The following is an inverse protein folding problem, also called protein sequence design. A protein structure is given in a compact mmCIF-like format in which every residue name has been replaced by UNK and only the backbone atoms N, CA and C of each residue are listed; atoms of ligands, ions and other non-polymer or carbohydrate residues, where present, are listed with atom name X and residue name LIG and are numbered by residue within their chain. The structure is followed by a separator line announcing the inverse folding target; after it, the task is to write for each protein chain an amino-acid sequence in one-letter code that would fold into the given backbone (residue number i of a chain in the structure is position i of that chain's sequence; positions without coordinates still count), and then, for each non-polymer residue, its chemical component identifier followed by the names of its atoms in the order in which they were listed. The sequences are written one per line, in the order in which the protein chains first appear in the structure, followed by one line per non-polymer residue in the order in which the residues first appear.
data_IF_160858894395
#
_entry.id   IF_160858894395
#
_cell.length_a   1.000
_cell.length_b   1.000
_cell.length_c   1.000
_cell.angle_alpha   90.00
_cell.angle_beta   90.00
_cell.angle_gamma   90.00
#
_symmetry.space_group_name_H-M   'P 1'
#
loop_
_entity.id
_entity.type
_entity.pdbx_description
1 polymer ?
#
# COMPACT_ATOMS: atom_id res chain seq x y z
N UNK A 1 15.06 3.63 -15.32
CA UNK A 1 14.42 4.87 -14.49
C UNK A 1 13.54 3.96 -13.26
N UNK A 2 13.32 3.81 -12.11
CA UNK A 2 12.73 3.03 -11.13
C UNK A 2 10.93 3.54 -10.43
N UNK A 3 10.80 2.64 -10.23
CA UNK A 3 9.41 2.45 -9.62
C UNK A 3 9.68 1.92 -8.05
N UNK A 4 8.63 3.12 -7.44
CA UNK A 4 8.84 2.40 -6.08
C UNK A 4 7.14 1.92 -5.25
N UNK A 5 7.02 0.64 -4.86
CA UNK A 5 5.67 0.52 -4.10
C UNK A 5 5.92 0.45 -2.53
N UNK A 6 5.56 1.83 -2.04
CA UNK A 6 5.71 1.77 -0.35
C UNK A 6 4.07 1.00 0.12
N UNK A 7 4.08 -0.25 0.68
CA UNK A 7 2.78 -0.17 2.25
C UNK A 7 2.84 0.64 3.32
N UNK A 8 2.20 1.12 3.48
CA UNK A 8 1.88 1.61 5.01
C UNK A 8 1.46 0.49 6.02
N UNK A 9 2.70 0.66 7.01
CA UNK A 9 2.57 -0.12 8.12
C UNK A 9 1.29 -0.49 8.87
N UNK A 10 0.27 0.24 9.03
CA UNK A 10 -0.74 0.34 10.32
C UNK A 10 -1.84 -0.24 9.16
N UNK A 11 -2.09 0.61 8.58
CA UNK A 11 -3.18 1.13 7.55
C UNK A 11 -3.20 -0.49 6.21
N UNK A 12 -2.33 -1.02 5.87
CA UNK A 12 -1.40 -1.96 4.61
C UNK A 12 -1.41 -1.05 3.32
N UNK A 13 -2.13 -0.07 3.41
CA UNK A 13 -2.16 0.57 2.45
C UNK A 13 -0.84 0.72 1.18
N UNK A 14 -1.09 0.90 0.01
CA UNK A 14 -0.17 0.81 -0.90
C UNK A 14 -0.04 2.41 -1.63
N UNK A 15 1.02 2.49 -1.70
CA UNK A 15 1.36 3.96 -2.94
C UNK A 15 2.40 3.67 -3.73
N UNK A 16 2.16 4.11 -5.19
CA UNK A 16 3.01 3.98 -6.21
C UNK A 16 3.49 5.71 -5.98
N UNK A 17 4.79 5.17 -6.62
CA UNK A 17 5.69 6.72 -6.76
C UNK A 17 6.64 6.31 -7.48
N UNK A 18 7.41 7.81 -8.38
CA UNK A 18 7.69 6.96 -9.51
C UNK A 18 9.27 7.65 -8.48
N UNK A 19 9.19 8.66 -7.70
CA UNK A 19 10.42 8.97 -6.61
C UNK A 19 10.73 8.01 -5.43
N UNK A 20 11.46 8.02 -4.72
CA UNK A 20 11.83 7.43 -3.31
C UNK A 20 11.44 8.76 -2.69
N UNK A 21 10.87 9.72 -2.83
CA UNK A 21 10.36 10.90 -1.76
C UNK A 21 9.19 10.49 -2.06
N UNK A 22 8.59 10.76 -1.07
CA UNK A 22 7.01 10.49 -0.79
C UNK A 22 6.40 11.71 -0.64
N UNK A 23 5.40 12.44 -1.83
CA UNK A 23 5.07 13.59 -1.89
C UNK A 23 2.82 13.60 -1.36
N UNK A 24 2.91 14.26 -0.77
CA UNK A 24 1.57 14.90 -0.05
C UNK A 24 0.41 14.17 -1.33
N UNK A 25 0.76 15.05 -2.64
CA UNK A 25 -0.10 14.76 -4.10
C UNK A 25 -0.55 13.24 -3.63
N UNK A 26 0.52 12.38 -3.93
CA UNK A 26 0.16 11.00 -3.73
C UNK A 26 -0.57 10.24 -2.98
N UNK A 27 -0.86 11.04 -1.87
CA UNK A 27 -2.23 10.50 -1.03
C UNK A 27 -3.23 10.60 -1.55
N UNK A 28 -3.59 11.03 -2.39
CA UNK A 28 -4.85 10.91 -3.50
C UNK A 28 -5.15 9.36 -4.10
N UNK A 29 -3.99 8.42 -4.07
CA UNK A 29 -3.83 7.48 -4.15
C UNK A 29 -4.82 6.17 -3.32
N UNK A 30 -4.81 6.84 -2.22
CA UNK A 30 -5.48 5.99 -0.78
C UNK A 30 -6.24 6.48 -0.57
N UNK A 31 -7.32 7.56 -1.42
CA UNK A 31 -8.42 8.11 -0.53
C UNK A 31 -8.79 9.08 0.65
N UNK A 32 -7.45 8.52 1.06
CA UNK A 32 -7.63 9.53 2.78
C UNK A 32 -7.28 10.99 2.42
N UNK A 33 -7.01 11.51 1.34
CA UNK A 33 -6.48 12.80 1.09
C UNK A 33 -7.58 13.93 2.10
N UNK A 34 -6.92 14.38 3.29
CA UNK A 34 -7.64 15.51 3.89
C UNK A 34 -6.71 16.05 3.56
N UNK A 35 -6.77 17.95 3.00
CA UNK A 35 -5.79 18.87 3.12
C UNK A 35 -5.11 19.01 4.16
N UNK A 36 -5.48 18.55 5.54
CA UNK A 36 -4.43 18.82 6.74
C UNK A 36 -3.47 17.04 6.67
N UNK A 37 -3.94 16.51 6.13
CA UNK A 37 -3.24 15.07 6.48
C UNK A 37 -1.48 15.33 5.77
N UNK A 38 -0.44 15.43 6.43
CA UNK A 38 0.81 14.96 5.66
C UNK A 38 1.10 13.20 5.75
N UNK A 39 2.11 13.43 5.14
CA UNK A 39 2.62 11.83 4.84
C UNK A 39 3.82 11.55 5.95
N UNK A 40 3.20 10.86 6.89
CA UNK A 40 4.46 10.41 7.89
C UNK A 40 5.50 9.37 7.48
N UNK A 41 6.59 9.90 7.17
CA UNK A 41 7.45 8.96 6.34
C UNK A 41 7.81 7.42 7.06
N UNK A 42 7.99 7.45 8.43
CA UNK A 42 8.40 6.51 9.09
C UNK A 42 6.97 5.26 9.08
N UNK A 43 6.04 5.68 8.54
CA UNK A 43 4.91 4.88 8.44
C UNK A 43 4.91 3.80 7.42
N UNK A 44 5.62 4.50 6.39
CA UNK A 44 5.75 4.19 4.77
C UNK A 44 7.39 3.16 4.68
N UNK A 45 7.27 1.79 4.37
CA UNK A 45 8.09 1.12 3.95
C UNK A 45 7.96 0.56 2.26
N UNK A 46 8.94 0.74 1.44
CA UNK A 46 8.98 -0.28 0.18
C UNK A 46 9.05 -1.19 0.38
N UNK A 47 8.18 -2.47 -0.29
CA UNK A 47 7.74 -3.48 -0.63
C UNK A 47 8.19 -3.98 -1.76
N UNK A 48 8.14 -3.54 -2.67
CA UNK A 48 8.29 -3.45 -4.44
C UNK A 48 8.87 -2.41 -4.74
N UNK A 49 9.87 -2.99 -5.67
CA UNK A 49 10.83 -1.90 -5.84
C UNK A 49 11.19 -2.38 -7.73
N UNK A 50 10.40 -1.78 -9.02
CA UNK A 50 11.08 -2.39 -10.21
C UNK A 50 11.67 -0.94 -10.82
N UNK A 51 12.87 -2.03 -11.31
CA UNK A 51 14.13 -1.14 -11.85
C UNK A 51 14.20 -1.77 -13.07
N UNK A 52 15.32 -1.20 -14.21
CA UNK A 52 15.26 -1.47 -15.37
C UNK A 52 14.54 -0.73 -16.51
N UNK A 53 13.62 -0.22 -16.23
CA UNK A 53 12.85 0.74 -17.06
C UNK A 53 13.32 1.59 -17.54
N UNK A 54 13.38 1.53 -18.82
CA UNK A 54 14.30 2.21 -20.10
C UNK A 54 13.73 3.49 -20.55
N UNK A 55 12.47 2.82 -21.12
CA UNK A 55 11.74 4.25 -21.90
C UNK A 55 10.59 4.52 -20.39
N UNK A 56 11.09 6.27 -20.69
CA UNK A 56 10.17 7.26 -19.86
C UNK A 56 8.67 7.02 -19.99
N UNK A 57 8.07 6.81 -21.24
CA UNK A 57 6.71 6.79 -21.27
C UNK A 57 6.10 5.90 -20.40
N UNK A 58 6.92 4.44 -20.74
CA UNK A 58 6.96 3.42 -20.20
C UNK A 58 6.45 3.59 -18.58
N UNK A 59 7.62 4.20 -18.36
CA UNK A 59 7.18 4.56 -16.36
C UNK A 59 6.50 5.26 -16.35
N UNK A 60 6.03 6.47 -16.88
CA UNK A 60 4.49 7.18 -16.62
C UNK A 60 3.24 6.23 -16.88
N UNK A 61 3.38 5.67 -17.92
CA UNK A 61 1.95 4.87 -17.86
C UNK A 61 2.29 3.60 -16.46
N UNK A 62 3.07 3.05 -16.19
CA UNK A 62 3.16 2.20 -14.80
C UNK A 62 2.71 2.89 -13.67
N UNK A 63 2.88 4.18 -13.94
CA UNK A 63 3.08 5.34 -12.33
C UNK A 63 1.51 5.84 -12.44
N UNK A 64 0.70 5.24 -13.78
CA UNK A 64 -0.20 6.11 -13.58
C UNK A 64 -1.62 4.13 -13.70
N UNK A 65 -1.12 3.32 -14.03
CA UNK A 65 -2.01 2.10 -14.21
C UNK A 65 -2.19 1.42 -12.90
N UNK A 66 -0.90 1.43 -11.97
CA UNK A 66 -0.73 0.50 -10.90
C UNK A 66 -2.01 1.02 -9.43
N UNK A 67 -1.47 2.43 -9.49
CA UNK A 67 -2.17 3.54 -8.83
C UNK A 67 -4.18 2.86 -9.07
N UNK A 68 -4.59 2.63 -8.30
CA UNK A 68 -6.06 2.16 -8.33
C UNK A 68 -6.33 3.41 -7.19
N UNK A 69 -7.73 4.49 -8.23
CA UNK A 69 -7.46 5.51 -7.73
C UNK A 69 -8.98 5.02 -6.83
N UNK A 70 -8.91 5.75 -5.56
CA UNK A 70 -10.63 5.42 -4.69
C UNK A 70 -10.89 6.50 -4.58
N UNK A 71 -11.71 6.64 -6.14
CA UNK A 71 -12.86 7.40 -5.81
C UNK A 71 -13.78 7.44 -5.57
N UNK A 72 -14.23 6.78 -4.74
CA UNK A 72 -15.43 6.43 -3.53
C UNK A 72 -14.86 7.15 -2.42
N UNK A 73 -14.56 8.41 -2.74
CA UNK A 73 -14.34 9.14 -1.07
C UNK A 73 -15.96 10.01 -1.62
N UNK A 74 -17.11 9.49 -0.80
CA UNK A 74 -18.62 9.95 -0.94
C UNK A 74 -18.21 11.67 -0.41
N UNK A 75 -18.95 12.37 -1.09
CA UNK A 75 -18.79 13.61 -0.83
C UNK A 75 -18.50 13.73 0.21
N UNK A 76 -18.23 14.91 1.39
CA UNK A 76 -18.30 15.37 2.99
C UNK A 76 -19.89 15.36 2.94
N UNK A 77 -20.96 16.02 2.24
CA UNK A 77 -22.10 16.48 1.89
C UNK A 77 -23.11 14.61 2.42
N UNK A 78 -22.41 13.64 1.94
CA UNK A 78 -23.41 12.55 1.64
C UNK A 78 -23.01 11.71 3.15
N UNK A 79 -21.90 12.08 3.59
CA UNK A 79 -21.01 10.89 5.15
C UNK A 79 -21.52 11.72 6.28
N UNK A 80 -22.25 12.41 6.33
CA UNK A 80 -23.32 12.95 7.07
C UNK A 80 -24.54 12.26 7.05
N UNK A 81 -25.25 11.52 7.77
CA UNK A 81 -25.90 10.70 7.64
C UNK A 81 -27.15 11.85 8.48
N UNK A 82 -28.01 12.43 7.62
CA UNK A 82 -29.01 13.19 8.61
C UNK A 82 -29.37 12.89 9.79
N UNK A 83 -29.23 12.79 10.85
CA UNK A 83 -29.31 12.91 12.37
C UNK A 83 -30.85 13.53 12.13
N UNK A 84 -31.72 12.90 12.24
CA UNK A 84 -33.06 13.45 12.29
C UNK A 84 -33.23 13.56 13.76
N UNK A 85 -33.85 14.25 14.24
CA UNK A 85 -33.74 14.51 15.48
C UNK A 85 -34.53 13.51 16.05
N UNK A 86 -33.92 12.68 16.59
CA UNK A 86 -34.62 11.62 17.22
C UNK A 86 -35.25 12.28 18.26
N UNK A 87 -36.46 12.28 18.58
CA UNK A 87 -37.84 12.98 19.61
C UNK A 87 -37.24 11.87 20.53
N UNK A 88 -36.71 12.21 22.20
CA UNK A 88 -36.59 11.71 23.53
C UNK A 88 -37.39 10.32 23.51
N UNK A 89 -38.33 9.96 22.79
CA UNK A 89 -38.69 8.53 22.67
C UNK A 89 -38.08 7.65 22.02
N UNK A 90 -37.68 8.12 20.65
CA UNK A 90 -37.16 7.15 19.99
C UNK A 90 -36.07 6.77 20.12
N UNK A 91 -35.37 7.39 21.07
CA UNK A 91 -33.81 6.80 21.71
C UNK A 91 -34.09 5.29 22.65
N UNK A 92 -33.74 3.91 21.68
CA UNK A 92 -33.68 3.00 22.29
C UNK A 92 -33.08 3.18 23.83
N UNK A 93 -33.62 2.18 24.66
CA UNK A 93 -33.38 2.79 26.27
C UNK A 93 -31.93 1.72 26.32
N UNK A 94 -30.44 2.64 26.22
CA UNK A 94 -29.71 2.71 26.83
C UNK A 94 -29.78 1.09 28.21
N UNK A 95 -29.44 -0.14 27.58
CA UNK A 95 -29.33 -1.20 28.14
C UNK A 95 -27.98 -1.51 29.08
N UNK A 96 -28.03 -0.54 30.46
CA UNK A 96 -26.77 -0.46 31.14
C UNK A 96 -26.17 -2.29 31.17
N UNK A 97 -25.27 -2.75 30.90
CA UNK A 97 -24.49 -3.90 30.91
C UNK A 97 -24.22 -4.28 32.35
N UNK A 98 -24.50 -5.38 32.50
CA UNK A 98 -24.13 -5.51 33.97
C UNK A 98 -22.52 -5.83 33.94
N UNK A 99 -22.72 -4.88 35.62
CA UNK A 99 -20.70 -4.68 36.10
C UNK A 99 -20.59 -6.30 35.64
N UNK A 100 -18.96 -6.43 34.62
CA UNK A 100 -18.69 -7.55 34.21
C UNK A 100 -18.55 -8.36 33.47
N UNK A 101 -19.40 -7.58 32.34
CA UNK A 101 -20.08 -8.08 30.41
C UNK A 101 -18.50 -7.59 30.04
N UNK A 102 -17.71 -5.99 30.93
CA UNK A 102 -17.08 -5.34 30.15
C UNK A 102 -15.41 -5.72 30.15
N UNK A 103 -14.98 -6.73 28.76
CA UNK A 103 -13.69 -6.99 28.92
C UNK A 103 -13.03 -8.35 29.53
N UNK A 104 -14.20 -9.61 29.46
CA UNK A 104 -13.72 -10.77 29.49
C UNK A 104 -12.98 -10.72 28.02
N UNK A 105 -12.15 -10.50 27.63
CA UNK A 105 -11.40 -11.22 26.57
C UNK A 105 -11.20 -12.33 26.30
N UNK A 106 -12.05 -13.28 25.78
CA UNK A 106 -11.61 -14.91 25.99
C UNK A 106 -10.42 -15.08 25.60
N UNK A 107 -9.19 -15.57 26.64
CA UNK A 107 -7.94 -15.82 25.81
C UNK A 107 -7.64 -16.96 24.94
N UNK A 108 -9.02 -17.40 24.80
CA UNK A 108 -8.90 -18.70 23.65
C UNK A 108 -8.65 -18.09 22.42
N UNK A 109 -9.01 -17.28 22.37
CA UNK A 109 -8.71 -16.43 20.93
C UNK A 109 -7.80 -15.81 20.34
N UNK A 110 -7.05 -15.68 21.59
CA UNK A 110 -5.83 -15.46 21.50
C UNK A 110 -4.53 -15.90 21.10
N UNK A 111 -4.68 -17.37 21.39
CA UNK A 111 -3.91 -17.93 20.96
C UNK A 111 -3.60 -18.87 19.70
N UNK A 112 -4.55 -18.51 18.86
CA UNK A 112 -4.43 -19.10 17.75
C UNK A 112 -3.57 -18.18 16.87
N UNK A 113 -2.21 -18.13 16.41
CA UNK A 113 -1.33 -18.16 15.74
C UNK A 113 -1.75 -17.80 14.32
N UNK A 114 -2.44 -16.95 14.19
CA UNK A 114 -2.76 -16.75 12.92
C UNK A 114 -1.93 -16.55 11.60
N UNK A 115 -2.03 -17.50 10.59
CA UNK A 115 -1.18 -17.49 9.55
C UNK A 115 -1.15 -15.70 9.19
N UNK A 116 0.22 -15.53 9.14
CA UNK A 116 0.14 -14.13 8.43
C UNK A 116 -0.41 -13.75 7.05
N UNK A 117 -1.32 -13.12 6.88
CA UNK A 117 -2.16 -13.07 5.47
C UNK A 117 -1.05 -11.78 4.30
N UNK A 118 -1.11 -11.98 3.31
CA UNK A 118 -1.31 -10.90 2.70
C UNK A 118 -2.26 -9.83 2.80
N UNK A 119 -1.62 -8.63 3.25
CA UNK A 119 -3.02 -7.06 3.24
C UNK A 119 -3.68 -7.39 1.37
N UNK A 120 -4.73 -6.64 1.60
CA UNK A 120 -5.71 -7.08 0.19
C UNK A 120 -5.00 -5.72 -0.59
N UNK A 121 -5.28 -4.83 -0.50
CA UNK A 121 -4.45 -3.87 -1.22
C UNK A 121 -2.88 -4.40 -1.94
N UNK A 122 -2.30 -4.53 -0.99
CA UNK A 122 -1.40 -5.24 -1.66
C UNK A 122 -1.18 -6.30 -2.62
N UNK A 123 -2.18 -7.11 -2.75
CA UNK A 123 -2.14 -8.01 -3.52
C UNK A 123 -3.12 -7.64 -4.96
N UNK A 124 -3.90 -6.59 -4.90
CA UNK A 124 -4.05 -5.93 -5.82
C UNK A 124 -3.07 -5.41 -6.81
N UNK A 125 -2.34 -4.51 -5.34
CA UNK A 125 -1.51 -3.55 -6.70
C UNK A 125 -0.72 -4.47 -7.23
N UNK A 126 -0.36 -5.76 -6.54
CA UNK A 126 0.79 -7.07 -7.58
C UNK A 126 0.12 -7.60 -8.69
N UNK A 127 -1.08 -7.59 -8.91
CA UNK A 127 -1.65 -7.70 -9.58
C UNK A 127 -2.17 -6.95 -11.03
N UNK A 128 -2.18 -5.60 -10.41
CA UNK A 128 -2.49 -4.17 -11.38
C UNK A 128 -0.65 -4.42 -12.01
N UNK A 129 0.39 -4.21 -10.85
CA UNK A 129 1.65 -4.63 -11.48
C UNK A 129 2.08 -5.45 -12.89
N UNK A 130 1.71 -6.67 -12.30
CA UNK A 130 1.87 -8.11 -13.07
C UNK A 130 0.25 -7.80 -14.78
N UNK A 131 -0.05 -7.23 -14.82
CA UNK A 131 -1.18 -6.94 -15.46
C UNK A 131 -0.69 -5.34 -16.90
N UNK A 132 0.06 -4.13 -15.92
CA UNK A 132 0.41 -3.34 -16.69
C UNK A 132 2.15 -3.51 -17.23
N UNK A 133 2.98 -4.70 -16.49
CA UNK A 133 3.85 -4.77 -17.52
C UNK A 133 3.32 -6.15 -18.65
N UNK A 134 2.97 -6.56 -18.46
CA UNK A 134 2.25 -7.66 -19.67
C UNK A 134 1.70 -7.01 -20.87
N UNK A 135 1.21 -5.46 -20.69
CA UNK A 135 0.87 -4.42 -21.66
C UNK A 135 2.42 -4.05 -22.00
N UNK A 136 3.57 -4.19 -21.62
CA UNK A 136 4.59 -3.20 -21.62
C UNK A 136 5.63 -4.41 -22.49
N UNK A 137 5.66 -4.64 -23.60
CA UNK A 137 6.65 -5.35 -24.32
C UNK A 137 7.97 -4.77 -24.60
N UNK A 138 8.76 -5.69 -24.20
CA UNK A 138 9.95 -5.73 -24.94
C UNK A 138 11.37 -5.09 -24.15
N UNK A 139 11.30 -4.92 -22.35
CA UNK A 139 12.07 -4.01 -21.58
C UNK A 139 12.80 -5.57 -20.91
N UNK A 140 14.08 -5.77 -20.46
CA UNK A 140 14.38 -6.19 -19.06
C UNK A 140 14.21 -5.94 -18.11
N UNK A 141 12.85 -6.12 -17.40
CA UNK A 141 12.80 -5.40 -16.10
C UNK A 141 12.93 -6.27 -14.47
N UNK A 142 13.87 -5.59 -14.05
CA UNK A 142 13.48 -6.75 -12.33
C UNK A 142 12.84 -5.74 -11.48
N UNK A 143 11.95 -6.59 -10.62
CA UNK A 143 11.10 -6.27 -9.97
C UNK A 143 12.03 -6.93 -8.23
N UNK A 144 12.45 -6.14 -7.03
CA UNK A 144 12.99 -6.65 -5.81
C UNK A 144 11.64 -6.79 -5.06
N UNK A 145 11.68 -7.48 -4.31
CA UNK A 145 10.91 -7.90 -3.07
C UNK A 145 11.28 -7.69 -2.04
N UNK A 146 10.39 -7.47 -0.89
CA UNK A 146 10.80 -7.52 0.54
C UNK A 146 10.66 -8.79 0.80
N UNK A 147 9.54 -9.64 0.29
CA UNK A 147 9.10 -10.70 0.54
C UNK A 147 8.33 -11.55 -0.62
N UNK A 148 8.74 -12.88 -0.75
CA UNK A 148 9.00 -13.71 -2.14
C UNK A 148 6.84 -14.22 -1.61
N UNK A 149 6.28 -14.04 -1.04
CA UNK A 149 4.84 -14.18 -0.92
C UNK A 149 4.27 -13.37 -1.51
N UNK A 150 4.53 -11.82 -1.83
CA UNK A 150 4.25 -11.00 -2.61
C UNK A 150 4.29 -11.11 -4.19
N UNK A 151 5.47 -12.27 -4.58
CA UNK A 151 5.57 -12.25 -5.88
C UNK A 151 4.14 -13.40 -6.31
N UNK A 152 3.89 -14.62 -4.99
CA UNK A 152 3.23 -15.83 -5.18
C UNK A 152 1.91 -14.96 -5.64
N UNK A 153 1.32 -14.28 -5.36
CA UNK A 153 0.22 -13.09 -5.50
C UNK A 153 -0.31 -13.74 -6.42
N UNK A 154 0.04 -13.20 -7.32
CA UNK A 154 -0.09 -13.76 -8.90
C UNK A 154 -0.69 -15.00 -9.34
N UNK A 155 0.07 -15.89 -9.05
CA UNK A 155 -0.48 -17.45 -8.77
C UNK A 155 -1.58 -17.67 -8.27
N UNK A 156 -2.13 -16.77 -7.40
CA UNK A 156 -3.68 -17.01 -7.31
C UNK A 156 -4.54 -16.67 -7.90
N UNK A 157 -4.38 -15.78 -8.43
CA UNK A 157 -4.89 -14.92 -9.63
C UNK A 157 -4.93 -15.22 -10.77
N UNK A 158 -4.59 -16.99 -11.29
CA UNK A 158 -3.94 -17.24 -12.30
C UNK A 158 -3.36 -16.17 -13.80
N UNK A 159 -2.53 -15.01 -13.14
CA UNK A 159 -1.73 -14.36 -13.88
C UNK A 159 -0.59 -14.84 -14.31
N UNK A 160 -0.35 -14.52 -15.18
CA UNK A 160 1.32 -15.13 -15.27
C UNK A 160 2.67 -13.77 -15.35
N UNK A 161 3.54 -13.51 -14.82
CA UNK A 161 4.38 -12.89 -14.51
C UNK A 161 5.16 -12.97 -16.02
N UNK A 162 5.50 -11.90 -17.27
CA UNK A 162 6.37 -12.09 -18.10
C UNK A 162 7.50 -12.63 -18.24
N UNK A 163 7.88 -13.36 -19.36
CA UNK A 163 9.11 -13.54 -19.27
C UNK A 163 10.46 -13.27 -19.31
N UNK A 164 9.98 -11.79 -19.63
CA UNK A 164 11.48 -10.94 -19.40
C UNK A 164 11.25 -10.22 -18.29
N UNK A 165 10.92 -10.40 -17.19
CA UNK A 165 10.71 -9.84 -15.39
C UNK A 165 11.68 -11.04 -14.78
N UNK A 166 12.59 -10.37 -14.28
CA UNK A 166 13.62 -10.84 -13.26
C UNK A 166 13.32 -10.73 -12.07
N UNK A 167 13.36 -11.76 -11.13
CA UNK A 167 12.47 -10.67 -9.73
C UNK A 167 14.05 -11.46 -8.56
N UNK A 168 13.86 -10.27 -7.91
CA UNK A 168 14.85 -10.76 -6.82
C UNK A 168 14.60 -9.99 -5.64
N UNK A 169 15.15 -10.30 -4.47
CA UNK A 169 14.78 -10.26 -2.74
C UNK A 169 15.24 -8.84 -3.07
N UNK A 170 14.50 -8.06 -2.22
CA UNK A 170 14.85 -6.20 -1.51
C UNK A 170 15.83 -6.35 -0.56
N UNK A 171 16.96 -5.64 -0.78
CA UNK A 171 17.84 -5.13 0.47
C UNK A 171 17.31 -4.24 0.99
N UNK A 172 16.96 -3.95 2.21
CA UNK A 172 16.74 -2.38 2.65
C UNK A 172 17.90 -2.36 3.60
N UNK A 173 17.60 -1.50 4.13
CA UNK A 173 18.99 -0.43 4.83
C UNK A 173 18.09 -0.01 5.91
N UNK A 174 18.24 -0.33 6.94
CA UNK A 174 17.60 0.02 8.30
C UNK A 174 16.04 -0.03 7.84
N UNK A 175 15.95 -1.39 7.54
CA UNK A 175 14.40 -1.77 7.25
C UNK A 175 13.46 -0.87 6.53
N UNK A 176 14.34 0.49 5.90
CA UNK A 176 13.83 1.34 5.45
C UNK A 176 13.99 1.60 3.99
N UNK A 177 15.01 1.90 3.51
CA UNK A 177 15.68 2.31 2.39
C UNK A 177 16.72 1.23 1.77
N UNK A 178 15.46 1.23 0.61
CA UNK A 178 15.95 0.12 -0.62
C UNK A 178 17.53 0.41 -1.45
N UNK A 179 18.27 -0.97 -1.19
CA UNK A 179 19.53 -0.52 -2.00
C UNK A 179 19.14 -1.33 -3.60
N UNK A 180 18.88 -0.80 -4.22
CA UNK A 180 18.60 -1.05 -5.69
C UNK A 180 19.36 -0.27 -6.47
N UNK A 181 19.93 -0.41 -8.20
CA UNK A 181 20.32 0.30 -9.09
C UNK A 181 20.05 1.62 -8.87
N UNK A 182 21.25 2.72 -9.00
CA UNK A 182 21.04 4.01 -9.00
C UNK A 182 20.34 4.60 -7.77
N UNK A 183 20.37 4.47 -6.59
CA UNK A 183 19.55 4.98 -5.39
C UNK A 183 20.97 4.50 -4.60
N UNK A 184 22.16 5.04 -4.69
CA UNK A 184 23.86 4.89 -3.38
C UNK A 184 23.54 5.21 -1.94
N UNK A 185 24.26 4.79 -0.90
CA UNK A 185 24.02 4.91 0.63
C UNK A 185 24.24 6.26 0.78
N UNK A 186 25.07 6.76 0.45
CA UNK A 186 25.52 8.71 0.05
C UNK A 186 23.98 9.46 0.22
N UNK A 187 23.52 9.14 -0.81
CA UNK A 187 22.05 10.33 -0.97
C UNK A 187 21.12 9.68 0.08
N UNK A 188 21.54 8.72 0.68
CA UNK A 188 20.84 8.76 2.05
C UNK A 188 20.90 9.36 3.13
N UNK A 189 22.18 9.17 3.20
CA UNK A 189 22.77 10.17 4.67
C UNK A 189 22.27 11.54 4.44
N UNK A 190 22.10 12.29 3.06
CA UNK A 190 21.67 13.76 2.62
C UNK A 190 19.83 13.78 2.92
N UNK A 191 19.06 12.79 2.30
CA UNK A 191 17.47 12.83 2.60
C UNK A 191 17.59 12.37 4.50
N UNK A 192 18.04 12.15 5.60
CA UNK A 192 18.08 11.99 6.39
C UNK A 192 18.63 13.00 7.37
N UNK A 193 19.00 14.15 6.93
CA UNK A 193 19.77 15.23 8.05
C UNK A 193 18.96 16.59 7.28
N UNK A 194 17.60 16.12 6.47
CA UNK A 194 16.73 16.99 6.21
C UNK A 194 15.48 17.12 6.10
#
# INVERSE_FOLDING_TARGET
MNLYLFRHMITNKVLVSPKFQLETPLLKQIGGHRSSLTIRRDHFVPFAVVSGIASADNHAQLATQVPHPYTNVLPKSLSKLPLSPLTVEQRAPRKKLPKGVFGLRKPEAADEWVKWQIPADVKERTWALCDALNEIEGENVTVFWERDEYRRVVDEANLVWPEYVTHKALDLFRNRYPIVPGLDRKTWVDVASA
#
